data_IF_664434076747
#
_entry.id   IF_664434076747
#
_cell.length_a   1.000
_cell.length_b   1.000
_cell.length_c   1.000
_cell.angle_alpha   90.00
_cell.angle_beta   90.00
_cell.angle_gamma   90.00
#
_symmetry.space_group_name_H-M   'P 1'
#
loop_
_entity.id
_entity.type
_entity.pdbx_description
1 polymer ?
#
# COMPACT_ATOMS: atom_id res chain seq x y z
N UNK A 1 -15.52 1.18 7.92
CA UNK A 1 -15.08 1.31 6.49
C UNK A 1 -13.91 1.00 7.00
N UNK A 2 -12.83 0.61 6.33
CA UNK A 2 -11.49 -0.01 6.38
C UNK A 2 -10.53 0.86 5.33
N UNK A 3 -9.08 0.58 5.26
CA UNK A 3 -8.53 0.91 4.45
C UNK A 3 -8.00 -0.31 3.55
N UNK A 4 -8.06 -0.52 2.18
CA UNK A 4 -8.08 -1.79 1.76
C UNK A 4 -6.77 -1.43 0.91
N UNK A 5 -5.83 -2.60 1.29
CA UNK A 5 -4.72 -3.11 0.33
C UNK A 5 -4.37 -3.89 -0.21
N UNK A 6 -4.04 -4.17 -1.78
CA UNK A 6 -4.64 -5.15 -2.77
C UNK A 6 -2.87 -5.43 -3.04
N UNK A 7 -2.88 -6.74 -2.91
CA UNK A 7 -1.01 -7.18 -3.15
C UNK A 7 -1.33 -8.39 -4.17
N UNK A 8 -1.43 -9.04 -4.85
CA UNK A 8 -1.00 -10.31 -5.90
C UNK A 8 -2.29 -10.73 -5.98
N UNK A 9 -3.41 -9.51 -6.23
CA UNK A 9 -4.69 -10.05 -6.21
C UNK A 9 -5.34 -10.23 -5.33
N UNK A 10 -5.02 -10.40 -4.21
CA UNK A 10 -5.96 -10.34 -2.74
C UNK A 10 -5.52 -9.05 -1.68
N UNK A 11 -6.98 -9.33 -1.29
CA UNK A 11 -7.70 -7.78 -0.32
C UNK A 11 -7.28 -8.11 0.60
N UNK A 12 -6.73 -7.41 1.26
CA UNK A 12 -6.33 -6.85 2.92
C UNK A 12 -7.11 -5.54 3.79
N UNK A 13 -8.15 -5.52 4.82
CA UNK A 13 -8.52 -4.87 4.98
C UNK A 13 -7.49 -4.35 6.48
N UNK A 14 -7.69 -3.37 6.37
CA UNK A 14 -7.10 -2.99 7.56
C UNK A 14 -7.90 -1.76 8.62
N UNK A 15 -7.97 -2.14 9.72
CA UNK A 15 -9.41 -1.43 10.33
C UNK A 15 -8.60 -0.69 11.45
N UNK A 16 -8.38 0.50 10.64
CA UNK A 16 -7.68 2.03 10.72
C UNK A 16 -8.29 3.41 10.31
N UNK A 17 -8.03 3.94 10.83
CA UNK A 17 -8.81 5.24 10.01
C UNK A 17 -7.37 6.07 9.48
N UNK A 18 -6.19 5.76 9.53
CA UNK A 18 -5.20 6.64 8.93
C UNK A 18 -3.74 5.48 9.19
N UNK A 19 -3.39 5.20 8.28
CA UNK A 19 -1.98 4.43 7.66
C UNK A 19 -0.98 5.06 7.09
N UNK A 20 0.27 5.24 7.01
CA UNK A 20 1.12 5.50 6.58
C UNK A 20 1.80 4.59 5.45
N UNK A 21 1.83 4.63 4.31
CA UNK A 21 2.34 4.19 3.53
C UNK A 21 3.35 3.16 3.82
N UNK A 22 4.26 3.54 3.98
CA UNK A 22 5.61 2.78 4.51
C UNK A 22 4.97 1.51 5.85
N UNK A 23 4.57 2.11 6.45
CA UNK A 23 3.88 1.23 7.68
C UNK A 23 2.88 0.00 7.09
N UNK A 24 2.03 0.58 5.58
CA UNK A 24 1.20 -1.01 5.39
C UNK A 24 2.40 -1.79 4.95
N UNK A 25 3.13 -1.13 4.30
CA UNK A 25 4.17 -2.34 3.87
C UNK A 25 5.00 -3.12 5.09
N UNK A 26 5.48 -2.63 5.81
CA UNK A 26 5.94 -3.13 6.98
C UNK A 26 5.21 -3.99 7.64
N UNK A 27 4.05 -3.94 7.53
CA UNK A 27 2.92 -4.65 8.18
C UNK A 27 2.97 -6.29 6.88
N UNK A 28 3.34 -6.23 5.98
CA UNK A 28 3.08 -6.99 5.21
C UNK A 28 4.80 -7.67 5.00
N UNK A 29 5.35 -7.35 5.33
CA UNK A 29 6.72 -7.74 5.33
C UNK A 29 7.87 -7.51 3.92
N UNK A 30 7.10 -5.86 3.30
CA UNK A 30 7.44 -5.92 1.78
C UNK A 30 8.73 -4.44 1.79
N UNK A 31 9.61 -4.45 0.95
CA UNK A 31 10.23 -3.41 1.52
C UNK A 31 9.50 -1.85 0.25
N UNK A 32 9.99 -0.62 0.69
CA UNK A 32 9.82 0.38 0.12
C UNK A 32 10.05 0.38 -0.99
N UNK A 33 11.41 -0.31 -0.83
CA UNK A 33 12.49 -0.05 -2.06
C UNK A 33 11.99 -0.67 -3.18
N UNK A 34 11.72 -2.19 -2.94
CA UNK A 34 11.38 -2.58 -4.08
C UNK A 34 9.82 -2.66 -4.41
N UNK A 35 8.96 -1.95 -4.11
CA UNK A 35 7.43 -1.90 -4.15
C UNK A 35 6.85 -0.49 -4.47
N UNK A 36 6.16 -0.23 -5.17
CA UNK A 36 5.13 0.72 -5.50
C UNK A 36 4.04 0.80 -5.24
N UNK A 37 3.17 1.72 -4.43
CA UNK A 37 1.63 1.72 -4.07
C UNK A 37 1.08 3.48 -5.01
N UNK A 38 -0.24 2.85 -5.30
CA UNK A 38 -1.21 2.81 -6.41
C UNK A 38 -2.32 3.54 -5.12
N UNK A 39 -2.80 4.65 -4.64
CA UNK A 39 -3.97 5.10 -3.97
C UNK A 39 -4.92 5.26 -4.67
N UNK A 40 -5.93 4.42 -4.69
CA UNK A 40 -7.11 4.82 -5.58
C UNK A 40 -6.76 5.72 -7.01
N UNK A 41 -5.85 4.98 -7.98
CA UNK A 41 -5.28 5.29 -8.93
C UNK A 41 -4.54 6.31 -9.49
N UNK A 42 -3.64 6.63 -7.76
CA UNK A 42 -2.72 7.70 -8.43
C UNK A 42 -1.21 6.93 -7.41
N UNK A 43 0.19 7.03 -7.90
CA UNK A 43 1.22 6.41 -7.38
C UNK A 43 1.25 7.89 -6.01
N UNK A 44 1.29 6.98 -5.17
CA UNK A 44 2.13 7.69 -4.06
C UNK A 44 3.19 7.33 -3.73
N UNK A 45 4.06 8.14 -2.34
CA UNK A 45 5.44 7.58 -2.18
C UNK A 45 4.97 7.05 -0.60
N UNK A 46 5.86 6.47 -0.12
CA UNK A 46 5.97 6.01 1.73
C UNK A 46 5.86 6.88 2.26
N UNK A 47 5.80 7.95 2.54
CA UNK A 47 5.60 9.04 2.97
C UNK A 47 3.85 9.46 3.55
N UNK A 48 3.31 9.10 2.14
CA UNK A 48 1.87 9.44 2.17
C UNK A 48 1.24 8.60 3.13
N UNK A 49 -0.06 9.05 3.04
CA UNK A 49 -0.88 8.53 4.28
C UNK A 49 -1.82 8.38 3.90
N UNK A 50 -2.36 6.99 3.67
CA UNK A 50 -3.78 6.52 3.64
C UNK A 50 -4.99 6.26 4.55
N UNK A 51 -5.83 6.60 4.10
CA UNK A 51 -7.30 7.10 5.30
C UNK A 51 -8.00 5.93 4.98
N UNK A 52 -9.09 5.95 5.69
CA UNK A 52 -10.34 5.34 5.96
C UNK A 52 -11.40 5.26 4.60
N UNK A 53 -11.31 3.78 3.88
CA UNK A 53 -12.22 4.12 2.48
C UNK A 53 -11.40 4.35 1.51
N UNK A 54 -9.74 4.30 1.45
CA UNK A 54 -8.96 4.08 0.87
C UNK A 54 -8.65 3.17 0.08
N UNK A 55 -8.22 2.85 -1.30
CA UNK A 55 -7.77 1.52 -1.87
C UNK A 55 -6.37 1.76 -2.53
N UNK A 56 -5.75 1.22 -1.70
CA UNK A 56 -3.71 0.89 -1.91
C UNK A 56 -3.52 -0.20 -2.97
N UNK A 57 -3.20 -0.56 -3.90
CA UNK A 57 -2.53 -1.63 -4.71
C UNK A 57 -1.10 -1.07 -4.38
N UNK A 58 -0.68 -2.57 -4.12
CA UNK A 58 0.67 -2.72 -4.00
C UNK A 58 1.49 -3.22 -5.37
N UNK A 59 2.68 -2.88 -5.39
CA UNK A 59 3.09 -3.19 -7.16
C UNK A 59 4.14 -3.62 -6.63
N UNK A 60 4.84 -4.83 -6.83
CA UNK A 60 6.10 -5.63 -6.85
C UNK A 60 7.50 -4.43 -8.16
N UNK A 61 7.93 -4.00 -7.82
CA UNK A 61 9.10 -3.62 -8.41
C UNK A 61 10.51 -4.10 -9.10
N UNK A 62 10.72 -4.87 -10.41
CA UNK A 62 11.85 -5.94 -10.72
C UNK A 62 12.55 -4.42 -11.03
N UNK A 63 13.84 -4.88 -10.30
CA UNK A 63 14.91 -4.15 -10.79
C UNK A 63 15.76 -4.82 -11.84
N UNK A 64 15.57 -4.56 -12.56
CA UNK A 64 16.62 -5.22 -13.88
C UNK A 64 17.59 -5.32 -13.69
N UNK A 65 17.86 -6.79 -13.36
CA UNK A 65 19.91 -5.87 -13.23
C UNK A 65 20.49 -7.16 -13.40
#
# INVERSE_FOLDING_TARGET
MAITVVYHNKEFKVDQKKLVVSQALKRMNLSVETHLVVKNGELVTENDVLEDGDVAQIIPVISGG
#
